data_IF_757910811036
#
_entry.id   IF_757910811036
#
_cell.length_a   1.000
_cell.length_b   1.000
_cell.length_c   1.000
_cell.angle_alpha   90.00
_cell.angle_beta   90.00
_cell.angle_gamma   90.00
#
_symmetry.space_group_name_H-M   'P 1'
#
loop_
_entity.id
_entity.type
_entity.pdbx_description
1 polymer ?
#
# COMPACT_ATOMS: atom_id res chain seq x y z
N UNK A 1 -7.27 10.74 -8.68
CA UNK A 1 -6.47 11.94 -8.78
C UNK A 1 -5.90 10.78 -7.35
N UNK A 2 -4.71 10.41 -8.06
CA UNK A 2 -3.26 9.60 -6.36
C UNK A 2 -2.14 10.40 -6.62
N UNK A 3 -1.94 11.71 -7.12
CA UNK A 3 -0.76 11.78 -7.34
C UNK A 3 -0.03 12.16 -5.75
N UNK A 4 -0.67 12.60 -4.65
CA UNK A 4 -0.42 13.16 -3.63
C UNK A 4 0.52 11.93 -3.04
N UNK A 5 0.34 11.03 -2.85
CA UNK A 5 1.03 9.82 -1.94
C UNK A 5 2.11 9.02 -2.23
N UNK A 6 2.83 10.10 -3.39
CA UNK A 6 4.27 9.17 -3.98
C UNK A 6 5.43 10.09 -2.99
N UNK A 7 4.75 11.47 -2.52
CA UNK A 7 5.94 12.41 -1.21
C UNK A 7 6.18 11.35 -0.45
N UNK A 8 5.03 10.87 0.41
CA UNK A 8 5.32 10.10 1.59
C UNK A 8 6.24 8.99 1.34
N UNK A 9 6.98 8.50 0.52
CA UNK A 9 7.63 7.02 0.22
C UNK A 9 9.19 7.16 1.11
N UNK A 10 9.90 5.94 1.53
CA UNK A 10 11.08 6.23 1.40
C UNK A 10 11.97 6.44 -0.19
N UNK A 11 12.79 6.51 -0.60
CA UNK A 11 14.01 6.74 -1.26
C UNK A 11 14.35 5.27 -1.99
N UNK A 12 13.45 5.12 -3.36
CA UNK A 12 13.86 4.17 -4.31
C UNK A 12 12.85 2.86 -4.36
N UNK A 13 11.68 3.69 -3.24
CA UNK A 13 9.95 3.06 -3.09
C UNK A 13 9.24 3.28 -4.47
N UNK A 14 9.66 4.38 -5.52
CA UNK A 14 9.00 4.81 -6.34
C UNK A 14 9.11 4.39 -7.80
N UNK A 15 10.59 3.50 -7.99
CA UNK A 15 11.06 3.59 -9.30
C UNK A 15 10.16 2.59 -10.11
N UNK A 16 9.38 1.46 -9.29
CA UNK A 16 8.94 -0.15 -9.65
C UNK A 16 7.31 0.49 -9.58
N UNK A 17 6.75 1.66 -9.28
CA UNK A 17 5.15 1.21 -9.54
C UNK A 17 4.92 1.62 -10.29
N UNK A 18 4.10 0.27 -10.81
CA UNK A 18 3.15 0.44 -11.90
C UNK A 18 2.07 1.05 -11.71
N UNK A 19 1.15 1.75 -13.34
CA UNK A 19 -0.23 2.25 -12.90
C UNK A 19 -1.19 1.15 -12.99
N UNK A 20 -1.17 0.34 -12.82
CA UNK A 20 -2.03 -0.83 -13.12
C UNK A 20 -2.59 -1.11 -11.67
N UNK A 21 -1.77 -0.40 -10.83
CA UNK A 21 -2.22 -0.65 -9.35
C UNK A 21 -2.34 0.74 -8.74
N UNK A 22 -3.18 0.82 -7.84
CA UNK A 22 -3.01 1.77 -6.63
C UNK A 22 -2.02 1.40 -5.16
N UNK A 23 -1.65 2.33 -5.00
CA UNK A 23 -0.23 2.26 -4.27
C UNK A 23 -0.46 2.86 -2.97
N UNK A 24 -0.22 2.37 -1.55
CA UNK A 24 -0.57 2.87 0.03
C UNK A 24 0.68 3.07 0.72
N UNK A 25 1.62 4.04 0.79
CA UNK A 25 2.49 4.15 1.87
C UNK A 25 1.92 4.33 3.25
N UNK A 26 2.20 3.48 3.82
CA UNK A 26 1.96 3.45 5.56
C UNK A 26 3.32 3.23 6.46
N UNK A 27 2.89 4.54 7.55
CA UNK A 27 3.91 4.01 8.75
C UNK A 27 3.65 3.45 9.87
N UNK A 28 3.80 2.50 10.14
CA UNK A 28 3.73 2.18 11.77
C UNK A 28 4.38 2.58 12.71
N UNK A 29 4.32 2.94 14.03
CA UNK A 29 4.80 3.83 14.93
C UNK A 29 5.71 2.22 15.99
N UNK A 30 6.34 2.65 16.45
CA UNK A 30 7.27 2.05 17.22
C UNK A 30 6.72 0.94 17.89
N UNK A 31 6.26 1.69 18.84
CA UNK A 31 5.29 0.82 19.85
C UNK A 31 4.27 -0.07 19.49
N UNK A 32 3.80 -0.12 17.98
CA UNK A 32 3.14 -1.19 17.68
C UNK A 32 4.01 -2.66 17.31
N UNK A 33 3.51 -3.49 18.09
CA UNK A 33 3.97 -4.83 18.34
C UNK A 33 4.27 -5.83 16.82
N UNK A 34 4.94 -6.62 16.25
CA UNK A 34 5.03 -7.09 15.34
C UNK A 34 3.81 -8.46 14.89
N UNK A 35 3.06 -8.13 15.88
CA UNK A 35 1.93 -9.54 15.86
C UNK A 35 0.81 -8.49 15.37
N UNK A 36 0.87 -7.31 16.21
CA UNK A 36 -0.22 -6.42 15.99
C UNK A 36 -0.23 -6.31 14.35
N UNK A 37 0.89 -5.59 13.96
CA UNK A 37 1.29 -4.80 12.91
C UNK A 37 0.82 -5.87 11.47
N UNK A 38 1.15 -7.45 12.22
CA UNK A 38 1.13 -8.68 10.98
C UNK A 38 -0.91 -8.58 10.77
N UNK A 39 -1.77 -8.68 11.87
CA UNK A 39 -3.03 -9.36 12.28
C UNK A 39 -3.96 -7.83 11.50
N UNK A 40 -3.22 -6.48 11.49
CA UNK A 40 -3.85 -5.30 11.04
C UNK A 40 -3.30 -5.19 9.48
N UNK A 41 -2.35 -5.76 9.17
CA UNK A 41 -2.28 -5.76 7.33
C UNK A 41 -2.84 -7.10 7.06
N UNK A 42 -2.87 -8.32 7.44
CA UNK A 42 -3.60 -9.48 6.82
C UNK A 42 -5.34 -9.01 6.65
N UNK A 43 -5.73 -8.12 7.89
CA UNK A 43 -7.26 -7.85 7.82
C UNK A 43 -7.25 -7.29 6.54
N UNK A 44 -6.32 -6.18 6.21
CA UNK A 44 -6.53 -5.26 5.04
C UNK A 44 -6.55 -5.57 3.82
N UNK A 45 -5.60 -7.09 3.39
CA UNK A 45 -5.39 -7.68 2.65
C UNK A 45 -7.02 -8.62 2.21
N UNK A 46 -7.30 -9.58 3.35
CA UNK A 46 -8.36 -10.34 3.36
C UNK A 46 -9.62 -9.45 2.73
N UNK A 47 -10.09 -8.08 2.94
CA UNK A 47 -11.32 -7.83 3.16
C UNK A 47 -11.48 -6.36 2.22
N UNK A 48 -10.39 -5.68 1.97
CA UNK A 48 -10.17 -4.34 1.15
C UNK A 48 -9.19 -4.93 -0.02
N UNK A 49 -8.45 -6.11 -0.10
CA UNK A 49 -7.57 -6.55 -1.68
C UNK A 49 -6.20 -5.95 -1.44
N UNK A 50 -6.08 -5.30 -0.55
CA UNK A 50 -4.36 -4.59 -0.11
C UNK A 50 -3.47 -6.10 -0.42
N UNK A 51 -2.37 -5.76 -0.97
CA UNK A 51 -1.31 -6.44 -0.98
C UNK A 51 0.02 -6.38 -0.47
N UNK A 52 0.58 -6.27 0.56
CA UNK A 52 1.48 -6.57 1.05
C UNK A 52 2.63 -6.43 0.23
N UNK A 53 3.57 -5.57 -0.56
CA UNK A 53 4.33 -5.66 -1.62
C UNK A 53 5.81 -5.07 -0.99
N UNK A 54 6.37 -4.16 -0.07
CA UNK A 54 7.55 -4.00 0.71
C UNK A 54 7.39 -3.33 2.34
N UNK A 55 8.65 -3.87 2.73
CA UNK A 55 8.53 -3.92 4.45
C UNK A 55 10.11 -3.19 4.27
N UNK A 56 10.10 -2.18 5.40
CA UNK A 56 11.21 -1.48 5.97
C UNK A 56 11.02 -0.89 7.37
N UNK A 57 11.96 -1.71 8.43
CA UNK A 57 11.76 -1.60 9.79
C UNK A 57 12.93 -0.45 9.38
N UNK A 58 12.89 0.32 10.62
CA UNK A 58 14.10 1.59 11.28
C UNK A 58 14.26 1.06 12.45
N UNK A 59 15.64 2.00 12.93
CA UNK A 59 16.14 1.58 14.27
C UNK A 59 15.60 2.37 15.27
N UNK A 60 14.61 2.98 14.95
CA UNK A 60 13.69 3.93 16.01
C UNK A 60 12.37 2.95 16.37
N UNK A 61 12.36 1.55 15.78
CA UNK A 61 11.44 0.77 15.96
C UNK A 61 10.30 1.01 14.87
N UNK A 62 10.12 2.32 14.18
CA UNK A 62 9.43 2.39 13.21
C UNK A 62 9.13 1.57 11.71
N UNK A 63 8.07 1.31 11.07
CA UNK A 63 8.16 0.52 10.18
C UNK A 63 7.38 1.51 9.22
N UNK A 64 8.03 1.02 7.61
CA UNK A 64 7.04 1.26 6.45
C UNK A 64 6.98 0.39 5.83
N UNK A 65 5.46 -0.01 5.38
CA UNK A 65 4.99 -0.52 4.67
C UNK A 65 4.08 0.13 3.57
N UNK A 66 4.53 -0.81 2.67
CA UNK A 66 3.63 -0.49 0.85
C UNK A 66 3.00 -1.10 0.72
N UNK A 67 1.90 -0.78 0.22
CA UNK A 67 0.74 -1.49 0.02
C UNK A 67 0.61 -1.38 -1.27
N UNK A 68 -0.19 -2.30 -2.27
CA UNK A 68 -0.78 -2.19 -3.36
C UNK A 68 -2.09 -2.59 -3.90
N UNK A 69 -3.11 -2.28 -4.42
CA UNK A 69 -4.44 -3.08 -5.38
C UNK A 69 -4.47 -2.86 -6.47
N UNK A 70 -4.61 -3.82 -7.18
CA UNK A 70 -5.07 -4.12 -8.48
C UNK A 70 -6.49 -3.11 -9.12
N UNK A 71 -6.20 -1.91 -9.60
CA UNK A 71 -6.97 -0.97 -10.30
C UNK A 71 -8.52 -2.01 -10.86
N UNK A 72 -9.35 -1.93 -10.41
CA UNK A 72 -10.52 -2.59 -11.17
C UNK A 72 -10.85 -1.55 -12.07
N UNK A 73 -10.63 -2.00 -13.21
CA UNK A 73 -11.13 -1.20 -14.73
C UNK A 73 -12.21 -1.78 -14.65
N UNK A 74 -12.91 -0.69 -13.97
CA UNK A 74 -14.51 -0.63 -13.79
C UNK A 74 -14.58 -0.17 -15.23
N UNK A 75 -15.09 -1.45 -16.19
CA UNK A 75 -15.93 -1.21 -17.49
C UNK A 75 -16.41 0.04 -18.04
N UNK A 76 -15.31 1.50 -18.61
CA UNK A 76 -15.84 2.27 -18.95
C UNK A 76 -16.07 1.44 -20.57
N UNK A 77 -16.84 0.90 -20.30
CA UNK A 77 -17.14 0.12 -21.94
C UNK A 77 -18.84 0.13 -21.20
N UNK A 78 -19.69 1.28 -21.36
CA UNK A 78 -20.96 1.75 -21.22
C UNK A 78 -21.41 1.18 -23.00
N UNK A 79 -21.94 0.24 -23.02
CA UNK A 79 -22.80 -0.09 -24.63
C UNK A 79 -23.67 1.34 -24.50
N UNK A 80 -23.14 1.75 -25.88
CA UNK A 80 -23.85 3.28 -26.40
C UNK A 80 -24.74 2.45 -27.06
N UNK A 81 -26.04 2.62 -26.56
CA UNK A 81 -27.70 2.75 -26.80
C UNK A 81 -27.69 1.44 -27.38
#
# INVERSE_FOLDING_TARGET
>A
MTAAARGRMPPGWDTDLSDDYEWVPLRLPPDMTRISASTRLSIEAEYRGWELTRVRLYNDGSRRVLLRRKKSQCLADQPEL
#
